data_IF_662327874274
#
_entry.id   IF_662327874274
#
_cell.length_a   1.000
_cell.length_b   1.000
_cell.length_c   1.000
_cell.angle_alpha   90.00
_cell.angle_beta   90.00
_cell.angle_gamma   90.00
#
_symmetry.space_group_name_H-M   'P 1'
#
loop_
_entity.id
_entity.type
_entity.pdbx_description
1 polymer ?
#
# COMPACT_ATOMS: atom_id res chain seq x y z
N UNK A 1 3.50 62.11 20.17
CA UNK A 1 4.57 61.87 19.30
C UNK A 1 4.34 60.90 18.72
N UNK A 2 3.54 60.36 17.59
CA UNK A 2 2.64 59.34 17.34
C UNK A 2 4.17 58.22 16.57
N UNK A 3 4.16 56.83 16.93
CA UNK A 3 4.58 56.23 15.90
C UNK A 3 3.62 54.49 15.82
N UNK A 4 2.73 54.23 15.43
CA UNK A 4 2.20 53.15 15.17
C UNK A 4 2.64 52.08 14.70
N UNK A 5 3.00 51.02 14.94
CA UNK A 5 3.37 49.80 14.08
C UNK A 5 2.37 49.13 13.86
N UNK A 6 1.70 48.73 12.18
CA UNK A 6 1.08 48.10 12.47
C UNK A 6 1.57 47.05 11.89
N UNK A 7 2.17 45.83 12.57
CA UNK A 7 2.12 44.13 11.48
C UNK A 7 1.26 43.97 10.91
N UNK A 8 1.12 43.73 9.41
CA UNK A 8 0.28 43.47 8.46
C UNK A 8 0.73 41.78 8.48
N UNK A 9 0.30 40.65 9.27
CA UNK A 9 0.79 39.64 9.44
C UNK A 9 -0.41 39.22 7.77
N UNK A 10 0.48 39.06 6.61
CA UNK A 10 -0.16 38.61 5.99
C UNK A 10 -0.02 37.06 5.88
N UNK A 11 -1.30 36.57 6.29
CA UNK A 11 -1.52 34.99 6.57
C UNK A 11 -1.88 34.30 5.22
N UNK A 12 -0.85 33.80 4.69
CA UNK A 12 -0.54 33.21 3.36
C UNK A 12 -1.45 32.16 3.88
N UNK A 13 -2.59 32.02 2.53
CA UNK A 13 -3.44 31.20 2.58
C UNK A 13 -1.96 29.64 2.09
N UNK A 14 -2.01 29.06 3.00
CA UNK A 14 -1.67 27.31 2.68
C UNK A 14 -2.40 27.04 2.40
N UNK A 15 -2.04 26.49 0.76
CA UNK A 15 -2.69 25.33 -0.30
C UNK A 15 -2.71 24.08 0.76
N UNK A 16 -3.95 23.45 1.54
CA UNK A 16 -4.34 22.31 1.97
C UNK A 16 -3.10 20.97 1.24
N UNK A 17 -2.13 21.19 1.49
CA UNK A 17 -1.44 19.85 0.87
C UNK A 17 -2.22 18.90 1.33
N UNK A 18 -2.97 17.99 0.86
CA UNK A 18 -3.49 16.68 1.28
C UNK A 18 -2.35 15.84 1.57
N UNK A 19 -2.25 15.89 3.24
CA UNK A 19 -1.17 15.02 3.91
C UNK A 19 -1.60 13.52 3.13
N UNK A 20 -0.32 13.54 2.65
CA UNK A 20 -0.19 11.30 2.18
C UNK A 20 -0.14 10.65 3.82
N UNK A 21 -1.11 10.07 4.27
CA UNK A 21 -1.41 9.63 4.86
C UNK A 21 -1.25 7.88 5.14
N UNK A 22 0.06 7.15 4.29
CA UNK A 22 0.53 6.20 3.94
C UNK A 22 1.20 5.59 5.56
N UNK A 23 1.49 6.11 6.41
CA UNK A 23 2.02 5.57 7.65
C UNK A 23 0.85 5.30 8.47
N UNK A 24 -0.47 5.87 8.04
CA UNK A 24 -1.67 5.30 8.95
C UNK A 24 -2.03 4.52 8.14
N UNK A 25 -1.96 3.90 7.00
CA UNK A 25 -2.61 2.09 6.58
C UNK A 25 -1.62 1.02 7.40
N UNK A 26 -2.22 0.66 7.89
CA UNK A 26 -1.52 -0.85 8.21
C UNK A 26 -2.34 -2.59 7.44
N UNK A 27 -1.00 -2.80 6.80
CA UNK A 27 -1.07 -3.84 5.62
C UNK A 27 -0.84 -5.16 6.41
N UNK A 28 -1.61 -6.28 6.62
CA UNK A 28 -1.42 -7.42 6.86
C UNK A 28 -1.65 -8.23 5.59
N UNK A 29 -1.03 -9.39 4.97
CA UNK A 29 -1.03 -10.84 4.55
C UNK A 29 -1.86 -11.57 4.63
N UNK A 30 -2.35 -12.26 4.30
CA UNK A 30 -3.66 -13.40 4.41
C UNK A 30 -2.87 -14.16 4.99
N UNK A 31 -3.29 -14.73 5.81
CA UNK A 31 -2.44 -15.59 7.23
C UNK A 31 -3.01 -17.18 6.77
N UNK A 32 -3.80 -17.36 5.53
CA UNK A 32 -4.32 -18.34 5.41
C UNK A 32 -3.51 -19.27 4.40
N UNK A 33 -2.77 -20.20 4.00
CA UNK A 33 -2.23 -20.52 3.01
C UNK A 33 -3.24 -21.17 2.06
N UNK A 34 -3.16 -20.19 0.70
CA UNK A 34 -3.91 -20.52 -0.65
C UNK A 34 -3.64 -21.52 -1.46
N UNK A 35 -2.02 -21.86 -1.24
CA UNK A 35 -1.50 -23.05 -1.96
C UNK A 35 -0.65 -23.67 -1.10
N UNK A 36 -0.86 -25.39 -1.41
CA UNK A 36 0.68 -26.07 -0.35
C UNK A 36 2.01 -25.53 -0.73
N UNK A 37 2.63 -25.42 0.59
CA UNK A 37 4.06 -25.43 0.06
C UNK A 37 4.20 -23.96 -0.34
N UNK A 38 3.28 -22.61 0.09
CA UNK A 38 3.61 -21.46 -0.26
C UNK A 38 3.34 -20.88 1.20
N UNK A 39 4.42 -19.52 1.54
CA UNK A 39 3.61 -18.84 2.75
C UNK A 39 2.76 -18.27 2.61
N UNK A 40 1.91 -17.87 3.46
CA UNK A 40 0.50 -17.72 3.97
C UNK A 40 0.26 -16.49 3.01
N UNK A 41 -0.96 -16.42 2.73
CA UNK A 41 -1.72 -15.27 1.73
C UNK A 41 -0.74 -15.54 0.21
N UNK A 42 0.34 -16.36 -0.10
CA UNK A 42 0.52 -16.61 -1.69
C UNK A 42 -0.06 -17.76 -2.42
N UNK A 43 -0.53 -17.35 -3.52
CA UNK A 43 -0.78 -18.54 -4.42
C UNK A 43 -0.21 -18.01 -5.67
N UNK A 44 -0.55 -19.11 -6.53
CA UNK A 44 -0.61 -18.52 -8.46
C UNK A 44 -1.79 -18.45 -9.14
N UNK A 45 -1.61 -17.77 -10.09
CA UNK A 45 -3.13 -17.69 -10.51
C UNK A 45 -3.27 -18.98 -12.07
N UNK A 46 -4.26 -18.50 -12.80
CA UNK A 46 -4.27 -19.58 -13.81
C UNK A 46 -3.35 -19.50 -14.70
N UNK A 47 -3.06 -18.03 -15.36
CA UNK A 47 -1.90 -17.52 -15.87
C UNK A 47 -0.52 -17.97 -15.36
N UNK A 48 -0.56 -18.74 -14.22
CA UNK A 48 0.90 -18.66 -13.89
C UNK A 48 1.33 -17.82 -12.99
N UNK A 49 1.33 -16.31 -12.68
CA UNK A 49 1.52 -15.42 -11.79
C UNK A 49 1.47 -15.50 -10.65
N UNK A 50 2.46 -15.14 -9.92
CA UNK A 50 2.42 -15.32 -8.70
C UNK A 50 1.60 -14.44 -7.87
N UNK A 51 0.74 -14.38 -7.07
CA UNK A 51 -0.15 -13.35 -6.43
C UNK A 51 0.32 -13.73 -4.84
N UNK A 52 0.13 -12.10 -4.01
CA UNK A 52 0.42 -11.95 -2.52
C UNK A 52 -1.02 -11.49 -2.47
N UNK A 53 -1.85 -11.88 -1.42
CA UNK A 53 -3.42 -12.01 -1.19
C UNK A 53 -3.00 -10.78 0.70
N UNK A 54 -3.55 -9.79 0.83
CA UNK A 54 -3.41 -9.22 2.43
C UNK A 54 -4.61 -8.09 2.13
N UNK A 55 -4.90 -7.13 3.30
CA UNK A 55 -5.78 -6.66 3.72
C UNK A 55 -5.40 -5.66 3.98
N UNK A 56 -5.80 -4.20 4.14
CA UNK A 56 -5.22 -2.89 4.19
C UNK A 56 -6.32 -2.52 5.62
N UNK A 57 -5.89 -2.11 6.34
CA UNK A 57 -6.64 -1.21 7.67
C UNK A 57 -6.66 0.60 7.23
N UNK A 58 -7.67 1.31 7.00
CA UNK A 58 -7.29 2.71 7.24
C UNK A 58 -7.11 3.44 8.85
N UNK A 59 -6.08 3.25 9.95
CA UNK A 59 -5.79 3.82 10.91
C UNK A 59 -6.35 5.52 11.16
N UNK A 60 -6.07 6.34 10.30
CA UNK A 60 -6.70 7.76 9.86
C UNK A 60 -7.52 7.93 10.39
N UNK A 61 -8.13 9.18 10.85
CA UNK A 61 -9.27 9.64 11.64
C UNK A 61 -10.53 10.44 10.52
N UNK A 62 -9.94 10.16 9.09
CA UNK A 62 -10.84 10.66 7.82
C UNK A 62 -10.79 9.53 7.00
N UNK A 63 -11.65 9.61 5.89
CA UNK A 63 -11.91 8.59 4.78
C UNK A 63 -10.74 9.05 4.32
N UNK A 64 -10.07 7.58 3.26
CA UNK A 64 -9.31 7.72 2.19
C UNK A 64 -9.68 6.89 1.26
N UNK A 65 -9.00 7.54 -0.05
CA UNK A 65 -9.32 7.02 -1.01
C UNK A 65 -8.84 5.92 -1.39
N UNK A 66 -8.52 5.44 -2.56
CA UNK A 66 -8.24 4.15 -3.17
C UNK A 66 -6.42 4.26 -2.33
N UNK A 67 -6.08 3.13 -1.90
CA UNK A 67 -4.52 2.86 -1.38
C UNK A 67 -4.09 2.06 -2.24
N UNK A 68 -2.76 3.24 -2.84
CA UNK A 68 -1.81 2.54 -3.60
C UNK A 68 -0.83 1.49 -3.01
N UNK A 69 -0.47 0.42 -3.32
CA UNK A 69 0.77 -0.30 -2.91
C UNK A 69 1.86 -0.97 -4.24
N UNK A 70 3.32 -0.97 -3.50
CA UNK A 70 4.22 -1.32 -4.08
C UNK A 70 4.53 -3.04 -3.28
N UNK A 71 4.93 -3.78 -3.83
CA UNK A 71 5.44 -5.19 -3.78
C UNK A 71 6.40 -5.41 -4.50
N UNK A 72 7.41 -6.33 -3.48
CA UNK A 72 8.54 -6.85 -4.03
C UNK A 72 8.83 -8.48 -3.51
N UNK A 73 9.02 -9.12 -4.29
CA UNK A 73 9.59 -10.41 -4.19
C UNK A 73 10.88 -10.60 -4.06
N UNK A 74 11.41 -11.41 -3.43
CA UNK A 74 12.94 -11.43 -3.22
C UNK A 74 14.10 -12.95 -3.36
N UNK A 75 14.55 -13.53 -3.71
CA UNK A 75 15.73 -14.92 -3.52
C UNK A 75 15.79 -14.92 -1.71
N UNK A 76 15.78 -16.28 -1.34
CA UNK A 76 17.00 -16.30 -0.23
C UNK A 76 18.48 -15.61 -0.10
N UNK A 77 19.10 -14.90 -1.46
CA UNK A 77 19.81 -14.11 -1.15
C UNK A 77 19.84 -12.58 -1.13
N UNK A 78 18.12 -12.47 -1.28
CA UNK A 78 17.86 -10.79 -1.27
C UNK A 78 17.82 -10.19 -2.45
N UNK A 79 18.01 -11.19 -3.78
CA UNK A 79 18.26 -10.17 -5.00
C UNK A 79 16.42 -10.23 -5.38
N UNK A 80 16.37 -9.05 -5.92
CA UNK A 80 14.89 -8.57 -6.26
C UNK A 80 14.75 -9.99 -7.26
N UNK A 81 13.27 -10.09 -7.49
CA UNK A 81 12.53 -11.04 -8.63
C UNK A 81 11.62 -10.88 -9.25
N UNK A 82 11.49 -9.54 -9.09
CA UNK A 82 10.07 -8.84 -9.37
C UNK A 82 9.37 -8.07 -8.37
N UNK A 83 8.79 -7.17 -9.28
CA UNK A 83 7.67 -5.91 -8.32
C UNK A 83 6.20 -6.28 -8.88
N UNK A 84 5.21 -5.80 -8.11
CA UNK A 84 4.42 -5.34 -8.12
C UNK A 84 2.90 -4.50 -7.54
N UNK A 85 2.15 -3.76 -8.69
CA UNK A 85 1.66 -2.68 -7.71
C UNK A 85 0.19 -3.05 -7.95
N UNK A 86 -0.96 -2.48 -6.91
CA UNK A 86 -1.71 -2.97 -6.75
C UNK A 86 -2.49 -1.78 -5.86
N UNK A 87 -3.97 -1.10 -6.29
CA UNK A 87 -4.83 -0.49 -5.44
C UNK A 87 -6.33 -1.41 -5.02
N UNK A 88 -6.35 -0.64 -4.07
CA UNK A 88 -7.91 -1.54 -3.25
C UNK A 88 -9.03 -0.92 -4.40
N UNK A 89 -9.74 -1.92 -4.49
CA UNK A 89 -10.85 -1.84 -5.40
C UNK A 89 -11.66 -0.82 -4.41
N UNK A 90 -11.66 -0.74 -3.19
CA UNK A 90 -12.85 0.42 -3.06
C UNK A 90 -12.47 1.59 -3.32
N UNK A 91 -13.28 2.66 -3.86
CA UNK A 91 -13.05 4.17 -3.91
C UNK A 91 -13.15 4.91 -2.60
N UNK A 92 -13.36 4.36 -1.64
CA UNK A 92 -12.88 5.00 -0.47
C UNK A 92 -12.97 4.06 0.76
N UNK A 93 -11.87 4.05 1.57
CA UNK A 93 -11.84 3.30 2.80
C UNK A 93 -12.24 4.14 4.51
N UNK A 94 -13.06 3.66 4.74
CA UNK A 94 -13.89 4.65 6.04
C UNK A 94 -12.51 4.29 7.18
N UNK A 95 -12.47 5.69 8.51
CA UNK A 95 -11.70 5.39 9.46
C UNK A 95 -11.89 3.57 10.16
N UNK A 96 -11.04 3.12 10.08
CA UNK A 96 -11.00 1.65 11.37
C UNK A 96 -11.27 0.84 10.44
N UNK A 97 -11.71 1.00 8.66
CA UNK A 97 -12.47 -0.21 7.67
C UNK A 97 -11.20 -0.92 7.36
N UNK A 98 -11.65 -1.80 6.59
CA UNK A 98 -10.71 -2.91 5.90
C UNK A 98 -11.05 -3.01 4.66
N UNK A 99 -9.92 -3.32 3.81
CA UNK A 99 -10.28 -3.39 2.46
C UNK A 99 -9.18 -4.66 1.86
N UNK A 100 -9.47 -5.29 1.09
CA UNK A 100 -8.93 -6.23 0.41
C UNK A 100 -7.98 -5.58 -0.56
N UNK A 101 -6.48 -6.08 -1.10
CA UNK A 101 -5.33 -6.24 -1.79
C UNK A 101 -4.90 -7.52 -2.66
N UNK A 102 -4.49 -6.98 -3.36
CA UNK A 102 -3.97 -8.60 -4.67
C UNK A 102 -2.95 -8.08 -5.06
N UNK A 103 -1.64 -8.44 -4.98
CA UNK A 103 -0.39 -7.99 -5.55
C UNK A 103 0.22 -9.08 -6.80
N UNK A 104 -0.26 -8.99 -7.83
CA UNK A 104 0.07 -9.78 -8.99
C UNK A 104 1.50 -9.51 -9.51
N UNK A 105 2.45 -10.36 -9.40
CA UNK A 105 3.91 -10.26 -10.06
C UNK A 105 3.97 -11.11 -11.22
N UNK A 106 3.42 -10.06 -12.52
CA UNK A 106 3.70 -10.46 -13.96
C UNK A 106 4.75 -11.36 -14.31
N UNK A 107 6.04 -10.77 -13.73
CA UNK A 107 7.16 -11.14 -14.02
C UNK A 107 7.43 -12.51 -13.45
N UNK A 108 6.56 -12.93 -12.40
CA UNK A 108 7.77 -13.77 -11.19
C UNK A 108 6.76 -15.10 -11.42
N UNK A 109 6.82 -16.02 -12.85
CA UNK A 109 6.24 -17.11 -13.32
C UNK A 109 7.55 -18.38 -13.19
N UNK A 110 6.69 -19.47 -13.41
CA UNK A 110 7.28 -20.61 -13.45
C UNK A 110 8.27 -21.28 -12.38
N UNK A 111 9.31 -21.44 -12.99
CA UNK A 111 10.46 -21.91 -11.68
C UNK A 111 10.80 -20.61 -11.11
N UNK A 112 10.63 -18.96 -11.64
CA UNK A 112 11.09 -17.92 -10.36
C UNK A 112 10.22 -17.82 -9.44
N UNK A 113 9.08 -18.34 -9.30
CA UNK A 113 8.10 -18.57 -8.08
C UNK A 113 8.62 -19.15 -6.62
N UNK A 114 9.17 -20.32 -7.33
CA UNK A 114 10.22 -21.43 -6.37
C UNK A 114 11.23 -20.68 -5.64
N UNK A 115 11.69 -19.75 -6.46
CA UNK A 115 13.31 -18.62 -5.67
C UNK A 115 12.47 -18.10 -4.57
N UNK A 116 11.20 -17.44 -4.55
CA UNK A 116 10.86 -16.49 -4.01
C UNK A 116 10.98 -16.87 -2.58
N UNK A 117 11.41 -16.13 -1.52
CA UNK A 117 11.69 -16.71 -0.40
C UNK A 117 11.18 -15.21 0.95
N UNK A 118 11.10 -14.25 0.03
CA UNK A 118 11.03 -13.09 0.96
C UNK A 118 10.23 -12.24 0.09
N UNK A 119 9.31 -10.98 0.87
CA UNK A 119 8.79 -10.62 0.15
C UNK A 119 8.20 -9.28 0.67
N UNK A 120 8.15 -7.78 0.26
CA UNK A 120 7.95 -6.28 0.91
C UNK A 120 6.99 -6.03 0.30
N UNK A 121 5.84 -5.32 1.09
CA UNK A 121 4.85 -4.54 0.97
C UNK A 121 4.74 -3.05 1.15
N UNK A 122 4.99 -2.11 0.29
CA UNK A 122 4.91 -0.37 0.88
C UNK A 122 3.72 -0.11 0.50
N UNK A 123 3.23 0.92 1.24
CA UNK A 123 2.00 1.55 0.92
C UNK A 123 2.79 2.80 0.51
N UNK A 124 2.31 2.78 -1.12
CA UNK A 124 3.13 4.27 -1.71
C UNK A 124 2.41 5.78 -1.39
N UNK A 125 0.57 5.38 -1.32
CA UNK A 125 -0.11 6.31 -1.85
C UNK A 125 -1.53 6.68 -0.95
N UNK A 126 -1.70 6.95 0.29
CA UNK A 126 -3.07 6.88 0.63
C UNK A 126 -3.28 8.08 1.13
N UNK A 127 -4.13 8.87 0.06
CA UNK A 127 -4.75 10.30 0.15
C UNK A 127 -6.34 10.29 0.73
N UNK A 128 -6.29 11.33 1.29
CA UNK A 128 -7.67 11.68 1.87
C UNK A 128 -8.69 11.74 0.82
N UNK A 129 -10.18 11.40 1.32
CA UNK A 129 -11.35 11.64 0.61
C UNK A 129 -11.88 12.31 1.31
N UNK A 130 -12.95 13.46 1.00
CA UNK A 130 -13.71 14.11 1.28
C UNK A 130 -15.03 13.74 1.67
#
# INVERSE_FOLDING_TARGET
>A
MFLTVVLVTLGGFAPTLAADLKDKVKVEVESVGLHPGMDPGMYVCAFGHLHIKGTVQNLAGVALGQIKMVGKAFDAEGKLLGTATSSTKQPTIGPGEKAEVNLEFLTVTGPLIQQVKNHEITVVEALPKP
#
